data_IF_949360343307
#
_entry.id   IF_949360343307
#
_cell.length_a   1.000
_cell.length_b   1.000
_cell.length_c   1.000
_cell.angle_alpha   90.00
_cell.angle_beta   90.00
_cell.angle_gamma   90.00
#
_symmetry.space_group_name_H-M   'P 1'
#
loop_
_entity.id
_entity.type
_entity.pdbx_description
1 polymer ?
#
# COMPACT_ATOMS: atom_id res chain seq x y z
N UNK A 1 12.35 -11.21 -16.57
CA UNK A 1 12.50 -11.44 -15.79
C UNK A 1 10.85 -10.89 -15.11
N UNK A 2 10.69 -11.74 -13.78
CA UNK A 2 9.66 -11.07 -13.15
C UNK A 2 9.76 -10.64 -11.49
N UNK A 3 8.90 -9.71 -11.34
CA UNK A 3 9.23 -9.03 -10.01
C UNK A 3 7.62 -8.61 -9.61
N UNK A 4 7.66 -8.61 -8.15
CA UNK A 4 6.57 -8.56 -7.37
C UNK A 4 6.37 -8.01 -6.22
N UNK A 5 5.83 -7.18 -6.12
CA UNK A 5 5.85 -5.81 -4.76
C UNK A 5 4.49 -6.20 -4.17
N UNK A 6 4.86 -5.96 -2.91
CA UNK A 6 3.51 -5.58 -1.62
C UNK A 6 3.88 -4.64 -1.36
N UNK A 7 3.21 -3.39 -1.29
CA UNK A 7 3.32 -2.47 -0.47
C UNK A 7 1.92 -1.64 0.06
N UNK A 8 2.35 -0.71 0.68
CA UNK A 8 1.31 0.10 1.36
C UNK A 8 1.33 1.23 0.26
N UNK A 9 -0.10 1.49 -0.08
CA UNK A 9 -0.72 2.77 -1.05
C UNK A 9 -1.08 3.90 -0.41
N UNK A 10 -1.59 4.68 -1.17
CA UNK A 10 -2.73 6.20 -1.18
C UNK A 10 -3.58 5.47 -2.12
N UNK A 11 -4.80 5.72 -1.51
CA UNK A 11 -5.86 5.66 -2.86
C UNK A 11 -5.80 6.60 -3.30
N UNK A 12 -6.60 6.25 -4.72
CA UNK A 12 -6.26 7.80 -5.67
C UNK A 12 -7.76 8.92 -5.41
N UNK A 13 -8.41 8.08 -4.79
CA UNK A 13 -9.69 9.19 -4.49
C UNK A 13 -9.99 9.45 -2.71
N UNK A 14 -9.55 10.29 -2.31
CA UNK A 14 -9.44 10.89 -0.83
C UNK A 14 -10.73 10.57 0.24
N UNK A 15 -11.91 9.90 -0.15
CA UNK A 15 -13.13 9.64 0.82
C UNK A 15 -12.16 8.18 0.53
N UNK A 16 -12.26 7.42 -0.11
CA UNK A 16 -12.21 5.57 -0.05
C UNK A 16 -10.76 5.76 0.73
N UNK A 17 -9.31 6.37 0.42
CA UNK A 17 -8.29 6.60 1.54
C UNK A 17 -8.39 6.66 2.75
N UNK A 18 -9.09 7.67 3.27
CA UNK A 18 -9.48 7.56 4.47
C UNK A 18 -10.60 6.55 4.85
N UNK A 19 -11.30 6.29 4.65
CA UNK A 19 -12.08 4.70 4.52
C UNK A 19 -11.43 3.54 5.15
N UNK A 20 -10.55 3.42 3.66
CA UNK A 20 -9.30 2.17 3.82
C UNK A 20 -8.34 2.28 5.06
N UNK A 21 -7.86 3.71 5.38
CA UNK A 21 -7.33 3.60 6.48
C UNK A 21 -7.94 3.44 7.99
N UNK A 22 -9.30 3.41 8.15
CA UNK A 22 -9.97 3.65 9.48
C UNK A 22 -10.41 1.97 9.10
N UNK A 23 -10.65 1.33 8.08
CA UNK A 23 -11.52 -0.59 8.24
C UNK A 23 -10.03 -1.28 8.26
N UNK A 24 -8.81 -0.96 7.91
CA UNK A 24 -7.43 -1.44 8.23
C UNK A 24 -7.12 -1.46 9.73
N UNK A 25 -7.04 -0.30 10.70
CA UNK A 25 -7.39 0.01 11.71
C UNK A 25 -8.68 -0.95 13.06
N UNK A 26 -9.90 -0.85 12.14
CA UNK A 26 -10.85 -1.59 12.80
C UNK A 26 -10.16 -2.72 12.77
N UNK A 27 -10.05 -3.29 11.48
CA UNK A 27 -9.12 -4.96 11.36
C UNK A 27 -7.97 -5.14 12.71
N UNK A 28 -7.27 -4.14 12.95
CA UNK A 28 -6.42 -4.26 13.69
C UNK A 28 -6.84 -4.65 15.21
N UNK A 29 -7.35 -3.59 15.24
CA UNK A 29 -8.27 -3.79 16.60
C UNK A 29 -9.41 -4.93 17.42
N UNK A 30 -10.03 -6.01 16.04
CA UNK A 30 -10.27 -6.99 16.09
C UNK A 30 -9.56 -8.06 16.28
N UNK A 31 -8.01 -8.02 15.87
CA UNK A 31 -7.54 -9.10 15.87
C UNK A 31 -6.37 -8.96 17.54
N UNK A 32 -6.95 -7.95 18.25
CA UNK A 32 -5.82 -7.51 19.83
C UNK A 32 -4.84 -7.00 19.74
N UNK A 33 -4.47 -6.42 18.39
CA UNK A 33 -3.74 -5.57 19.14
C UNK A 33 -3.83 -4.07 19.62
N UNK A 34 -3.36 -4.06 20.72
CA UNK A 34 -3.65 -2.77 21.86
C UNK A 34 -3.10 -1.26 20.68
N UNK A 35 -4.49 -0.64 21.33
CA UNK A 35 -3.92 0.48 21.05
C UNK A 35 -2.61 1.67 20.65
N UNK A 36 -2.33 0.70 21.96
CA UNK A 36 -0.62 1.39 22.39
C UNK A 36 0.33 1.04 21.18
N UNK A 37 -0.17 -0.39 20.75
CA UNK A 37 1.15 -1.17 19.99
C UNK A 37 0.95 -0.42 18.78
N UNK A 38 -0.50 0.02 18.35
CA UNK A 38 -1.03 0.48 16.94
C UNK A 38 -0.19 2.01 16.79
N UNK A 39 -0.10 2.55 17.76
CA UNK A 39 0.29 4.18 17.80
C UNK A 39 1.28 4.54 17.84
N UNK A 40 2.42 3.54 18.50
CA UNK A 40 4.03 3.18 18.95
C UNK A 40 4.46 3.24 17.25
N UNK A 41 3.73 2.27 15.92
CA UNK A 41 4.06 1.44 15.20
C UNK A 41 4.11 2.50 13.94
N UNK A 42 2.91 3.71 14.36
CA UNK A 42 2.26 4.57 13.91
C UNK A 42 3.53 5.73 14.17
N UNK A 43 3.67 5.62 15.01
CA UNK A 43 5.00 6.88 15.06
C UNK A 43 6.14 6.97 14.85
N UNK A 44 6.38 5.77 15.03
CA UNK A 44 7.91 4.92 14.70
C UNK A 44 7.92 4.80 12.48
N UNK A 45 6.75 4.99 12.29
CA UNK A 45 7.10 5.27 10.61
C UNK A 45 6.43 6.26 10.23
N UNK A 46 5.82 7.26 11.11
CA UNK A 46 5.95 8.84 10.87
C UNK A 46 6.65 9.38 10.04
N UNK A 47 6.44 9.91 8.76
CA UNK A 47 7.70 10.19 8.37
C UNK A 47 8.92 9.42 7.51
N UNK A 48 8.87 8.12 7.54
CA UNK A 48 9.78 7.50 7.21
C UNK A 48 8.67 6.46 6.43
N UNK A 49 7.78 5.69 6.43
CA UNK A 49 6.79 5.56 5.53
C UNK A 49 5.79 6.21 4.45
N UNK A 50 6.65 6.51 3.02
CA UNK A 50 5.42 7.68 2.26
C UNK A 50 4.87 7.05 1.52
N UNK A 51 3.82 6.66 1.12
CA UNK A 51 3.22 5.54 0.54
C UNK A 51 2.74 6.14 -0.96
N UNK A 52 2.93 6.20 -1.95
CA UNK A 52 2.49 5.98 -2.98
C UNK A 52 1.29 5.94 -3.69
N UNK A 53 0.61 6.45 -4.60
CA UNK A 53 -0.92 6.24 -5.00
C UNK A 53 -0.53 4.60 -6.21
N UNK A 54 -1.61 4.39 -6.26
CA UNK A 54 -1.80 3.45 -7.39
C UNK A 54 -1.14 3.57 -8.64
N UNK A 55 -1.05 4.83 -9.12
CA UNK A 55 -1.04 5.12 -10.62
C UNK A 55 0.40 5.73 -10.51
N UNK A 56 1.27 6.18 -9.26
CA UNK A 56 2.30 6.34 -9.44
C UNK A 56 3.33 5.57 -9.22
N UNK A 57 2.70 4.14 -8.19
CA UNK A 57 3.86 2.80 -8.97
C UNK A 57 3.80 2.30 -10.07
N UNK A 58 2.87 2.53 -10.58
CA UNK A 58 2.63 1.94 -11.91
C UNK A 58 3.24 2.68 -12.93
N UNK A 59 3.29 4.06 -12.85
CA UNK A 59 4.71 4.77 -13.32
C UNK A 59 5.86 4.83 -13.30
N UNK A 60 6.20 4.11 -11.86
CA UNK A 60 7.63 3.95 -11.48
C UNK A 60 7.98 2.56 -11.95
N UNK A 61 7.10 2.06 -12.30
CA UNK A 61 7.56 0.59 -12.60
C UNK A 61 7.81 1.08 -14.27
N UNK A 62 7.21 1.53 -14.71
CA UNK A 62 7.17 2.10 -16.63
C UNK A 62 8.23 2.77 -16.36
N UNK A 63 8.65 3.35 -16.08
CA UNK A 63 10.14 4.02 -15.86
C UNK A 63 11.11 3.66 -15.36
N UNK A 64 11.11 2.62 -14.96
CA UNK A 64 11.93 1.24 -14.45
C UNK A 64 12.22 0.71 -16.02
N UNK A 65 11.51 0.59 -16.49
CA UNK A 65 11.38 -0.44 -17.91
C UNK A 65 10.54 -1.59 -17.75
N UNK A 66 9.76 -2.08 -16.76
CA UNK A 66 8.83 -2.95 -16.62
C UNK A 66 7.92 -2.70 -18.11
N UNK A 67 7.28 -3.90 -19.22
CA UNK A 67 6.58 -3.05 -20.14
C UNK A 67 5.38 -3.88 -19.62
N UNK A 68 5.21 -4.77 -18.51
CA UNK A 68 3.70 -5.15 -18.44
C UNK A 68 3.76 -5.27 -16.74
N UNK A 69 2.44 -4.48 -16.30
CA UNK A 69 2.47 -4.58 -14.85
C UNK A 69 1.25 -4.39 -14.57
N UNK A 70 0.70 -5.51 -13.49
CA UNK A 70 -1.01 -5.33 -12.94
C UNK A 70 -0.79 -5.56 -11.51
N UNK A 71 -1.91 -5.09 -11.13
CA UNK A 71 -2.47 -5.08 -9.34
C UNK A 71 -2.90 -6.62 -9.27
N UNK A 72 -2.25 -7.59 -9.23
CA UNK A 72 -2.97 -9.05 -8.20
C UNK A 72 -3.43 -9.14 -7.23
N UNK A 73 -3.49 -7.95 -6.74
CA UNK A 73 -4.37 -8.10 -5.49
C UNK A 73 -4.25 -6.15 -4.74
N UNK A 74 -5.70 -6.23 -4.00
CA UNK A 74 -5.50 -4.55 -3.74
C UNK A 74 -6.49 -5.01 -2.20
N UNK A 75 -6.39 -4.56 -1.26
CA UNK A 75 -6.98 -4.79 0.81
C UNK A 75 -7.05 -3.54 0.72
N UNK A 76 -8.05 -2.98 0.95
CA UNK A 76 -7.99 -1.38 1.30
C UNK A 76 -6.46 -0.80 0.95
N UNK A 77 -5.78 -0.20 1.65
CA UNK A 77 -4.17 0.62 1.35
C UNK A 77 -3.01 0.13 1.12
N UNK A 78 -3.82 -1.71 1.16
CA UNK A 78 -2.29 -2.52 1.12
C UNK A 78 -2.53 -2.81 -0.71
N UNK A 79 -1.46 -3.12 -1.79
CA UNK A 79 -1.53 -3.66 -3.41
C UNK A 79 -0.47 -4.13 -3.30
N UNK A 80 -0.75 -5.40 -4.10
CA UNK A 80 -0.12 -6.19 -4.70
C UNK A 80 0.29 -6.14 -6.35
N UNK A 81 1.91 -5.84 -6.50
CA UNK A 81 2.13 -5.78 -8.14
C UNK A 81 2.90 -7.08 -8.96
N UNK A 82 2.89 -7.24 -9.65
CA UNK A 82 3.40 -8.19 -10.61
C UNK A 82 4.03 -7.11 -11.80
N UNK A 83 5.08 -7.22 -12.10
CA UNK A 83 5.91 -6.76 -13.18
C UNK A 83 6.64 -7.36 -13.91
N UNK A 84 6.55 -7.24 -15.46
CA UNK A 84 7.53 -8.31 -16.62
C UNK A 84 8.25 -6.61 -17.28
N UNK A 85 9.77 -7.26 -17.17
CA UNK A 85 10.55 -7.10 -18.06
C UNK A 85 11.05 -8.49 -19.28
N UNK A 86 11.37 -7.92 -20.30
CA UNK A 86 11.88 -8.32 -21.33
C UNK A 86 13.24 -8.61 -21.11
#
# INVERSE_FOLDING_TARGET
>A
GVLIISEKILAEDSLFNRNFIKYYYDYKRRNNYSEMEISQKREALENVLIPYKLSENFKMLAEAGFQHTETFFKWYNFSGFIAVKN
#
